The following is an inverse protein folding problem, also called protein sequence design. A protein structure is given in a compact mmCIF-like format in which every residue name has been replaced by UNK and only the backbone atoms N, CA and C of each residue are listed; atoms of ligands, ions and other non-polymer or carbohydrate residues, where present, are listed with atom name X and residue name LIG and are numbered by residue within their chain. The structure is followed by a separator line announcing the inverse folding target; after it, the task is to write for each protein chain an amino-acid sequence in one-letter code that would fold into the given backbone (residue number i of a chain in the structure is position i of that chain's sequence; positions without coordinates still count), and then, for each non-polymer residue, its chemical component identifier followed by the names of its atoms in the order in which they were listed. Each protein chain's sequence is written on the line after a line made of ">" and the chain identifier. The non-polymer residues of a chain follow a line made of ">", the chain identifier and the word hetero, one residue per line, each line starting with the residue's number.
data_IF_535207202874
#
_entry.id   IF_535207202874
#
_cell.length_a   1.000
_cell.length_b   1.000
_cell.length_c   1.000
_cell.angle_alpha   90.00
_cell.angle_beta   90.00
_cell.angle_gamma   90.00
#
_symmetry.space_group_name_H-M   'P 1'
#
loop_
_entity.id
_entity.type
_entity.pdbx_description
1 polymer ?
#
# COMPACT_ATOMS: atom_id res chain seq x y z
N UNK A 1 -32.89 -7.77 -48.73
CA UNK A 1 -31.45 -7.04 -48.98
C UNK A 1 -31.41 -5.78 -48.02
N UNK A 2 -32.35 -4.94 -47.93
CA UNK A 2 -32.29 -4.01 -47.33
C UNK A 2 -32.75 -3.95 -45.46
N UNK A 3 -33.40 -5.35 -45.40
CA UNK A 3 -33.87 -5.41 -43.94
C UNK A 3 -32.45 -6.18 -43.58
N UNK A 4 -32.01 -7.21 -43.84
CA UNK A 4 -30.27 -7.55 -43.45
C UNK A 4 -29.41 -6.45 -43.33
N UNK A 5 -29.14 -5.29 -44.58
CA UNK A 5 -27.86 -4.31 -44.06
C UNK A 5 -28.23 -3.61 -43.15
N UNK A 6 -29.67 -2.85 -43.08
CA UNK A 6 -30.38 -2.41 -41.43
C UNK A 6 -29.62 -3.03 -40.53
N UNK A 7 -30.20 -4.45 -40.56
CA UNK A 7 -29.74 -5.47 -38.99
C UNK A 7 -28.26 -5.22 -38.94
N UNK A 8 -27.48 -5.53 -39.96
CA UNK A 8 -26.13 -5.39 -39.64
C UNK A 8 -25.86 -4.09 -38.85
N UNK A 9 -26.21 -2.76 -39.83
CA UNK A 9 -25.73 -1.84 -39.36
C UNK A 9 -26.04 -1.13 -38.01
N UNK A 10 -27.28 -1.95 -37.55
CA UNK A 10 -27.64 -1.91 -36.11
C UNK A 10 -26.95 -2.73 -35.03
N UNK A 11 -26.48 -4.39 -35.70
CA UNK A 11 -25.70 -4.73 -35.14
C UNK A 11 -23.88 -3.71 -34.81
N UNK A 12 -23.91 -3.65 -36.00
CA UNK A 12 -22.36 -2.69 -35.52
C UNK A 12 -22.42 -1.81 -34.71
N UNK A 13 -23.54 -1.09 -34.76
CA UNK A 13 -23.38 0.52 -33.55
C UNK A 13 -23.85 -0.18 -32.07
N UNK A 14 -24.62 -1.41 -32.15
CA UNK A 14 -24.50 -1.83 -30.78
C UNK A 14 -23.42 -1.94 -30.29
N UNK A 15 -22.72 -2.81 -31.30
CA UNK A 15 -21.04 -3.80 -30.71
C UNK A 15 -20.08 -2.53 -30.34
N UNK A 16 -20.30 -1.38 -31.11
CA UNK A 16 -19.35 -0.12 -31.01
C UNK A 16 -19.38 0.49 -29.54
N UNK A 17 -21.40 0.83 -29.44
CA UNK A 17 -21.17 1.31 -27.84
C UNK A 17 -20.77 0.55 -27.09
N UNK A 18 -21.21 -0.96 -27.25
CA UNK A 18 -20.60 -2.08 -26.09
C UNK A 18 -18.99 -1.75 -25.88
N UNK A 19 -18.40 -1.49 -27.11
CA UNK A 19 -17.07 -1.49 -27.09
C UNK A 19 -15.96 0.27 -26.45
N UNK A 20 -17.35 0.86 -26.85
CA UNK A 20 -16.77 1.95 -26.14
C UNK A 20 -17.18 2.17 -24.26
N UNK A 21 -18.13 1.51 -24.03
CA UNK A 21 -18.76 1.07 -22.77
C UNK A 21 -17.29 0.45 -21.98
N UNK A 22 -17.16 -0.81 -22.74
CA UNK A 22 -16.11 -1.38 -22.18
C UNK A 22 -15.01 -0.94 -21.97
N UNK A 23 -14.61 0.19 -22.87
CA UNK A 23 -12.97 0.41 -22.89
C UNK A 23 -12.89 1.83 -21.71
N UNK A 24 -14.42 2.30 -21.72
CA UNK A 24 -14.43 3.65 -20.64
C UNK A 24 -14.16 2.40 -19.01
N UNK A 25 -15.17 1.53 -18.87
CA UNK A 25 -14.62 0.51 -17.66
C UNK A 25 -13.43 0.21 -17.45
N UNK A 26 -12.91 -0.13 -18.32
CA UNK A 26 -10.89 -0.80 -17.94
C UNK A 26 -10.35 0.25 -17.92
N UNK A 27 -10.46 1.60 -18.37
CA UNK A 27 -10.03 2.83 -18.14
C UNK A 27 -10.32 3.30 -16.30
N UNK A 28 -11.30 3.24 -16.30
CA UNK A 28 -11.63 3.47 -15.05
C UNK A 28 -10.99 2.53 -13.90
N UNK A 29 -11.31 0.97 -14.17
CA UNK A 29 -10.38 0.05 -13.53
C UNK A 29 -8.94 0.58 -13.33
N UNK A 30 -8.48 0.57 -14.26
CA UNK A 30 -6.82 0.75 -14.40
C UNK A 30 -6.42 2.20 -13.47
N UNK A 31 -7.22 2.94 -13.65
CA UNK A 31 -6.77 4.45 -12.40
C UNK A 31 -7.38 3.89 -10.78
N UNK A 32 -8.14 3.00 -10.64
CA UNK A 32 -8.59 2.49 -9.41
C UNK A 32 -7.76 1.27 -8.98
N UNK A 33 -7.20 0.69 -10.04
CA UNK A 33 -5.54 -0.41 -9.39
C UNK A 33 -5.13 0.49 -9.27
N UNK A 34 -4.60 1.71 -9.85
CA UNK A 34 -3.22 2.55 -9.49
C UNK A 34 -3.32 3.11 -8.25
N UNK A 35 -4.79 3.99 -8.08
CA UNK A 35 -4.99 4.13 -6.35
C UNK A 35 -4.85 3.33 -5.43
N UNK A 36 -5.18 2.13 -5.90
CA UNK A 36 -4.92 1.39 -4.78
C UNK A 36 -3.57 0.38 -4.76
N UNK A 37 -2.79 0.59 -5.94
CA UNK A 37 -1.01 0.13 -5.65
C UNK A 37 -0.63 1.59 -4.70
N UNK A 38 -1.09 3.18 -4.95
CA UNK A 38 -0.34 3.88 -4.51
C UNK A 38 -1.11 4.22 -3.03
N UNK A 39 -2.07 3.76 -2.56
CA UNK A 39 -2.44 3.64 -1.35
C UNK A 39 -1.63 2.26 -0.54
N UNK A 40 -1.67 0.84 -1.45
CA UNK A 40 -0.84 -0.01 -1.00
C UNK A 40 0.89 0.83 -0.29
N UNK A 41 1.47 1.54 -1.59
CA UNK A 41 3.11 1.76 -1.15
C UNK A 41 2.94 2.64 -0.34
N UNK A 42 1.88 3.35 0.17
CA UNK A 42 2.31 4.41 1.30
C UNK A 42 1.77 3.42 2.77
N UNK A 43 1.07 2.93 2.96
CA UNK A 43 0.71 1.68 4.13
C UNK A 43 1.82 0.78 4.21
N UNK A 44 2.87 0.68 3.15
CA UNK A 44 4.20 -0.57 3.55
C UNK A 44 5.00 0.78 3.70
N UNK A 45 5.18 1.98 3.16
CA UNK A 45 6.29 2.81 3.78
C UNK A 45 6.13 3.04 5.26
N UNK A 46 4.59 3.37 5.78
CA UNK A 46 4.73 3.99 6.75
C UNK A 46 4.46 2.49 7.68
N UNK A 47 4.88 1.48 7.34
CA UNK A 47 4.90 -0.14 8.26
C UNK A 47 6.17 0.46 8.50
N UNK A 48 6.92 0.17 7.44
CA UNK A 48 8.85 0.23 7.34
C UNK A 48 9.08 1.46 8.24
N UNK A 49 8.49 2.94 8.26
CA UNK A 49 8.91 3.39 9.56
C UNK A 49 8.62 3.16 10.90
N UNK A 50 7.34 2.85 10.96
CA UNK A 50 7.43 2.35 12.42
C UNK A 50 8.32 1.25 12.93
N UNK A 51 8.41 0.47 11.82
CA UNK A 51 9.15 -0.86 12.38
C UNK A 51 10.73 -0.66 12.59
N UNK A 52 11.25 0.44 11.76
CA UNK A 52 12.02 1.13 12.07
C UNK A 52 12.10 1.78 13.27
N UNK A 53 11.38 2.43 14.03
CA UNK A 53 11.38 3.21 15.09
C UNK A 53 10.47 2.57 16.29
N UNK A 54 10.11 1.52 16.35
CA UNK A 54 10.28 0.45 17.24
C UNK A 54 11.04 -0.31 17.35
N UNK A 55 12.35 -0.73 16.46
CA UNK A 55 13.42 -1.19 16.52
C UNK A 55 14.44 -0.46 17.37
N UNK A 56 14.58 1.00 17.01
CA UNK A 56 15.31 2.10 17.36
C UNK A 56 14.81 2.20 18.95
N UNK A 57 13.55 2.39 19.90
CA UNK A 57 13.03 1.86 20.64
C UNK A 57 13.47 0.96 21.55
N UNK A 58 13.13 0.07 21.26
CA UNK A 58 13.86 -1.23 21.84
C UNK A 58 15.31 -0.96 22.14
N UNK A 59 16.12 -0.45 21.07
CA UNK A 59 17.02 -0.26 21.08
C UNK A 59 17.73 0.19 22.52
N UNK A 60 17.27 1.76 22.12
CA UNK A 60 17.33 2.24 23.46
C UNK A 60 17.19 2.08 24.55
N UNK A 61 15.64 1.55 24.43
CA UNK A 61 15.65 0.73 25.75
C UNK A 61 16.42 0.17 26.18
N UNK A 62 17.16 -1.18 26.05
CA UNK A 62 18.07 -2.13 25.97
C UNK A 62 19.14 -1.44 26.81
N UNK A 63 19.94 0.02 25.97
CA UNK A 63 20.76 0.65 26.18
C UNK A 63 20.75 1.03 27.75
N UNK A 64 19.35 1.96 27.66
CA UNK A 64 19.04 2.74 29.28
C UNK A 64 19.24 1.42 30.66
N UNK A 65 18.73 0.18 30.08
CA UNK A 65 18.43 -0.93 31.09
C UNK A 65 19.92 -1.46 31.21
N UNK A 66 20.98 -1.28 30.51
CA UNK A 66 22.03 -1.96 30.76
C UNK A 66 22.97 -1.24 31.59
N UNK A 67 22.65 0.63 31.26
CA UNK A 67 23.75 1.63 32.16
C UNK A 67 23.18 1.21 33.18
N UNK A 68 21.49 1.38 33.79
CA UNK A 68 21.66 1.43 34.96
C UNK A 68 21.62 0.01 35.50
N UNK A 69 21.82 -1.00 35.31
CA UNK A 69 22.66 -2.58 35.60
C UNK A 69 23.88 -2.13 35.94
N UNK A 70 24.67 -1.46 34.87
CA UNK A 70 26.16 -0.93 35.31
C UNK A 70 26.32 0.10 36.59
N UNK A 71 25.57 0.98 36.62
CA UNK A 71 25.37 2.05 37.96
C UNK A 71 25.11 1.34 38.35
N UNK A 72 24.32 0.63 39.14
CA UNK A 72 23.97 -0.31 40.32
C UNK A 72 24.64 -1.29 40.70
N UNK A 73 25.83 -1.44 40.14
CA UNK A 73 26.64 -2.52 39.97
C UNK A 73 28.06 -1.81 40.47
N UNK A 74 28.47 -0.73 39.98
CA UNK A 74 29.35 0.36 40.51
C UNK A 74 28.98 0.81 41.56
N UNK A 75 27.97 1.00 41.86
CA UNK A 75 27.65 1.49 43.88
C UNK A 75 27.68 0.15 44.60
N UNK A 76 26.98 -0.95 44.24
CA UNK A 76 27.30 -2.13 44.76
C UNK A 76 28.57 -2.30 45.44
N UNK A 77 29.76 -2.41 44.42
CA UNK A 77 31.07 -2.07 44.77
C UNK A 77 31.65 -0.96 45.48
N UNK A 78 31.40 -0.21 45.30
CA UNK A 78 31.62 1.41 45.71
C UNK A 78 31.48 1.44 47.64
N UNK A 79 30.23 0.22 47.75
CA UNK A 79 29.94 0.34 49.16
C UNK A 79 30.44 -1.02 50.01
N UNK A 80 31.35 -1.65 49.72
CA UNK A 80 32.52 -2.19 50.24
C UNK A 80 33.41 -1.88 50.37
#
# INVERSE_FOLDING_TARGET
>A
MRETQSSLNHKIESVQDENSELAQRVQAQRREIQDLLVGLESVVADLEVAAAAATQFGSDNNLRQEAAEMDEEIRARSEI
#
